data_IF_977346095848
#
_entry.id   IF_977346095848
#
_cell.length_a   1.000
_cell.length_b   1.000
_cell.length_c   1.000
_cell.angle_alpha   90.00
_cell.angle_beta   90.00
_cell.angle_gamma   90.00
#
_symmetry.space_group_name_H-M   'P 1'
#
loop_
_entity.id
_entity.type
_entity.pdbx_description
1 polymer ?
#
# COMPACT_ATOMS: atom_id res chain seq x y z
N UNK A 1 2.93 -0.83 21.05
CA UNK A 1 3.22 -0.64 19.40
C UNK A 1 2.63 -1.33 18.44
N UNK A 2 2.68 -2.87 19.12
CA UNK A 2 1.39 -3.60 18.14
C UNK A 2 0.42 -3.11 17.44
N UNK A 3 -0.37 -2.62 17.98
CA UNK A 3 -1.73 -1.89 17.66
C UNK A 3 -1.42 -1.25 16.36
N UNK A 4 -0.63 -0.19 15.58
CA UNK A 4 0.12 0.68 15.20
C UNK A 4 0.36 -0.55 14.03
N UNK A 5 1.60 -1.36 14.28
CA UNK A 5 2.18 -2.04 13.09
C UNK A 5 0.94 -3.40 12.52
N UNK A 6 0.18 -3.34 13.32
CA UNK A 6 -1.23 -4.57 13.12
C UNK A 6 -2.24 -3.38 12.11
N UNK A 7 -2.23 -2.30 12.33
CA UNK A 7 -3.00 -1.08 11.27
C UNK A 7 -2.08 -1.22 10.40
N UNK A 8 -1.38 -0.56 10.21
CA UNK A 8 -0.15 -0.16 9.18
C UNK A 8 -0.41 -1.75 7.75
N UNK A 9 -0.31 -2.92 8.56
CA UNK A 9 0.24 -3.91 7.61
C UNK A 9 -1.67 -3.96 7.27
N UNK A 10 -2.85 -4.28 8.17
CA UNK A 10 -3.83 -3.73 7.19
C UNK A 10 -4.25 -3.23 6.35
N UNK A 11 -4.08 -1.75 6.16
CA UNK A 11 -4.37 -0.72 5.24
C UNK A 11 -3.20 -1.10 4.14
N UNK A 12 -2.05 -1.09 4.46
CA UNK A 12 -1.40 -2.17 2.84
C UNK A 12 -1.47 -3.31 2.63
N UNK A 13 -2.00 -4.18 2.88
CA UNK A 13 -2.81 -5.05 2.19
C UNK A 13 -4.29 -4.39 1.64
N UNK A 14 -4.78 -4.06 2.33
CA UNK A 14 -5.96 -3.00 1.46
C UNK A 14 -5.62 -2.34 -0.02
N UNK A 15 -4.32 -1.70 0.51
CA UNK A 15 -4.02 -0.52 -0.41
C UNK A 15 -3.43 -2.03 -1.97
N UNK A 16 -3.01 -2.63 -1.55
CA UNK A 16 -2.47 -3.67 -2.27
C UNK A 16 -3.27 -4.36 -3.47
N UNK A 17 -4.15 -4.58 -2.48
CA UNK A 17 -5.32 -4.92 -3.20
C UNK A 17 -6.13 -4.42 -4.28
N UNK A 18 -6.51 -2.65 -3.77
CA UNK A 18 -7.13 -1.85 -4.17
C UNK A 18 -6.50 -1.49 -5.73
N UNK A 19 -5.05 -1.47 -5.81
CA UNK A 19 -4.05 -1.09 -6.74
C UNK A 19 -4.80 -1.89 -8.08
N UNK A 20 -4.33 -3.53 -7.14
CA UNK A 20 -4.06 -4.25 -8.69
C UNK A 20 -5.53 -4.55 -9.50
N UNK A 21 -6.82 -4.66 -8.50
CA UNK A 21 -8.04 -4.39 -8.81
C UNK A 21 -8.89 -3.20 -9.35
N UNK A 22 -8.50 -1.99 -9.01
CA UNK A 22 -8.91 -0.79 -8.90
C UNK A 22 -8.16 -0.11 -10.12
N UNK A 23 -6.63 0.07 -9.66
CA UNK A 23 -6.16 1.39 -10.21
C UNK A 23 -5.36 0.66 -11.40
N UNK A 24 -4.41 -0.50 -11.27
CA UNK A 24 -3.76 -1.09 -12.65
C UNK A 24 -4.63 -1.31 -14.03
N UNK A 25 -6.14 -1.86 -14.00
CA UNK A 25 -7.08 -2.01 -14.74
C UNK A 25 -7.50 -0.10 -15.39
N UNK A 26 -7.61 0.61 -14.67
CA UNK A 26 -8.10 2.26 -14.57
C UNK A 26 -6.80 2.88 -15.44
N UNK A 27 -5.71 2.62 -14.83
CA UNK A 27 -4.22 2.87 -15.58
C UNK A 27 -4.13 2.18 -17.22
N UNK A 28 -4.34 0.89 -17.39
CA UNK A 28 -4.55 0.44 -18.88
C UNK A 28 -5.66 1.12 -19.18
N UNK A 29 -6.82 1.78 -19.23
CA UNK A 29 -8.12 1.77 -19.76
C UNK A 29 -7.61 3.52 -20.02
N UNK A 30 -7.23 4.51 -19.45
CA UNK A 30 -6.37 5.94 -19.44
C UNK A 30 -5.05 5.65 -20.24
N UNK A 31 -4.05 4.27 -20.09
CA UNK A 31 -2.87 4.56 -21.27
C UNK A 31 -3.36 4.50 -22.96
N UNK A 32 -4.92 3.32 -23.15
CA UNK A 32 -5.19 3.36 -24.28
C UNK A 32 -5.95 4.38 -24.94
N UNK A 33 -6.48 5.38 -23.47
CA UNK A 33 -7.30 6.86 -24.23
C UNK A 33 -6.64 7.54 -25.14
N UNK A 34 -4.67 7.31 -24.10
CA UNK A 34 -4.09 8.56 -24.71
C UNK A 34 -3.29 8.06 -26.05
N UNK A 35 -2.97 7.06 -26.06
CA UNK A 35 -2.67 6.41 -27.60
C UNK A 35 -3.51 6.84 -28.47
N UNK A 36 -5.07 6.84 -28.05
CA UNK A 36 -6.05 6.80 -29.09
C UNK A 36 -5.56 8.46 -29.80
N UNK A 37 -5.80 9.62 -28.82
CA UNK A 37 -5.73 10.94 -28.59
C UNK A 37 -4.57 11.17 -29.08
N UNK A 38 -3.23 10.41 -29.55
CA UNK A 38 -1.76 10.75 -29.75
C UNK A 38 -2.02 10.34 -31.32
N UNK A 39 -2.76 9.14 -31.77
CA UNK A 39 -2.82 8.76 -33.17
C UNK A 39 -3.85 9.57 -33.76
N UNK A 40 -5.01 10.48 -33.24
CA UNK A 40 -5.91 11.18 -34.17
C UNK A 40 -5.73 12.13 -34.40
N UNK A 41 -4.34 13.02 -34.18
CA UNK A 41 -4.47 14.32 -34.90
C UNK A 41 -3.50 13.78 -36.20
N UNK A 42 -2.61 13.03 -36.31
CA UNK A 42 -1.77 12.71 -37.27
C UNK A 42 -2.72 11.89 -38.15
N UNK A 43 -3.34 10.92 -37.98
CA UNK A 43 -4.39 10.67 -38.51
C UNK A 43 -5.22 11.51 -39.37
N UNK A 44 -5.97 12.88 -38.77
CA UNK A 44 -6.82 13.45 -39.28
C UNK A 44 -5.85 14.32 -40.14
N UNK A 45 -4.84 14.69 -40.63
CA UNK A 45 -3.91 15.13 -41.33
C UNK A 45 -3.62 14.13 -42.80
N UNK A 46 -3.23 13.48 -42.16
CA UNK A 46 -2.97 11.75 -42.87
C UNK A 46 -4.55 11.68 -44.23
N UNK A 47 -5.89 11.49 -43.63
CA UNK A 47 -7.20 11.76 -44.03
C UNK A 47 -7.13 12.95 -44.90
N UNK A 48 -6.93 14.17 -44.63
CA UNK A 48 -6.62 15.11 -45.70
C UNK A 48 -5.54 15.52 -46.83
N UNK A 49 -4.64 14.61 -46.47
CA UNK A 49 -3.89 14.41 -47.81
C UNK A 49 -3.93 13.32 -48.52
N UNK A 50 -4.22 12.28 -48.13
CA UNK A 50 -4.96 11.22 -49.00
C UNK A 50 -6.33 11.00 -49.31
N UNK A 51 -7.09 12.27 -49.33
CA UNK A 51 -8.24 12.68 -49.56
C UNK A 51 -8.06 13.46 -50.98
N UNK A 52 -7.10 14.44 -50.90
CA UNK A 52 -6.18 15.12 -52.41
C UNK A 52 -5.78 14.32 -53.33
N UNK A 53 -5.49 12.79 -52.70
CA UNK A 53 -4.72 11.97 -53.99
C UNK A 53 -6.04 11.04 -54.26
N UNK A 54 -7.33 11.22 -53.64
CA UNK A 54 -8.58 10.07 -53.65
C UNK A 54 -8.46 8.88 -53.60
N UNK A 55 -7.01 8.67 -52.68
CA UNK A 55 -6.91 7.11 -52.02
C UNK A 55 -7.30 7.10 -50.63
N UNK A 56 -8.03 5.83 -50.51
CA UNK A 56 -8.36 5.46 -48.93
C UNK A 56 -7.74 5.33 -48.15
N UNK A 57 -7.37 5.34 -46.69
CA UNK A 57 -6.13 4.88 -45.80
C UNK A 57 -6.36 3.05 -46.31
N UNK A 58 -7.29 2.45 -46.23
CA UNK A 58 -7.05 0.74 -46.39
C UNK A 58 -5.98 0.36 -47.93
N UNK A 59 -6.44 1.22 -48.91
CA UNK A 59 -5.72 1.14 -49.90
C UNK A 59 -4.29 1.84 -49.69
N UNK A 60 -3.87 3.10 -49.21
CA UNK A 60 -2.68 3.72 -48.73
C UNK A 60 -2.21 2.62 -47.70
N UNK A 61 -2.27 1.88 -47.41
CA UNK A 61 -1.94 1.23 -46.21
C UNK A 61 -1.35 -0.01 -46.89
N UNK A 62 -2.13 -1.14 -47.87
CA UNK A 62 -2.15 -2.24 -48.82
C UNK A 62 -1.42 -1.54 -49.84
N UNK A 63 -0.84 -0.46 -50.53
CA UNK A 63 -0.21 -0.20 -51.07
C UNK A 63 0.94 0.02 -50.34
N UNK A 64 1.60 0.33 -49.25
CA UNK A 64 2.63 0.20 -48.17
C UNK A 64 3.39 -1.42 -48.56
N UNK A 65 1.84 -1.94 -47.80
CA UNK A 65 2.14 -3.67 -47.59
C UNK A 65 2.09 -4.49 -49.27
N UNK A 66 1.55 -3.88 -49.98
CA UNK A 66 1.64 -4.67 -50.93
C UNK A 66 2.88 -5.59 -51.73
N UNK A 67 3.97 -5.51 -51.20
CA UNK A 67 5.29 -6.03 -51.34
C UNK A 67 5.24 -7.72 -50.45
N UNK A 68 4.25 -7.56 -49.58
CA UNK A 68 4.07 -8.94 -48.71
C UNK A 68 2.61 -9.22 -49.34
N UNK A 69 2.85 -10.93 -49.51
CA UNK A 69 1.47 -11.65 -49.96
C UNK A 69 0.83 -11.35 -49.00
N UNK A 70 0.95 -11.60 -47.64
CA UNK A 70 0.70 -11.50 -46.28
C UNK A 70 -0.94 -11.43 -45.59
N UNK A 71 -1.53 -12.38 -45.92
CA UNK A 71 -3.29 -12.45 -45.02
C UNK A 71 -2.57 -13.11 -44.19
N UNK A 72 -1.31 -13.10 -43.86
CA UNK A 72 -1.11 -13.60 -42.44
C UNK A 72 -0.44 -12.68 -41.76
N UNK A 73 -0.20 -11.28 -41.87
CA UNK A 73 0.38 -10.41 -41.10
C UNK A 73 -0.27 -9.44 -40.04
N UNK A 74 -2.20 -9.77 -40.54
CA UNK A 74 -2.75 -9.02 -39.28
C UNK A 74 -3.48 -10.10 -38.76
N UNK A 75 -3.49 -11.66 -38.57
CA UNK A 75 -3.39 -12.64 -38.33
C UNK A 75 -2.42 -12.46 -37.02
N UNK A 76 -1.24 -12.38 -37.42
CA UNK A 76 0.02 -12.33 -37.33
C UNK A 76 0.10 -11.33 -35.70
N UNK A 77 -0.02 -10.45 -36.46
CA UNK A 77 -0.30 -9.09 -35.15
C UNK A 77 -1.38 -9.40 -34.12
N UNK A 78 -2.71 -9.61 -34.33
CA UNK A 78 -3.46 -10.04 -33.77
C UNK A 78 -3.25 -11.33 -32.92
N UNK A 79 -2.29 -12.06 -33.23
CA UNK A 79 -1.76 -13.19 -32.07
C UNK A 79 -0.80 -12.82 -31.39
N UNK A 80 0.09 -11.94 -31.82
CA UNK A 80 0.99 -11.04 -31.01
C UNK A 80 0.28 -10.47 -30.03
N UNK A 81 -1.39 -9.91 -30.06
CA UNK A 81 -1.49 -8.67 -29.05
C UNK A 81 -1.96 -9.48 -27.94
N UNK A 82 -2.47 -10.70 -28.68
CA UNK A 82 -3.24 -11.85 -27.90
C UNK A 82 -2.30 -12.67 -26.76
N UNK A 83 -1.41 -12.77 -27.62
CA UNK A 83 -0.13 -13.32 -26.75
C UNK A 83 0.73 -12.32 -25.28
N UNK A 84 0.88 -11.13 -26.33
CA UNK A 84 1.12 -10.16 -25.02
C UNK A 84 0.41 -9.94 -24.27
N UNK A 85 -1.10 -9.66 -24.44
CA UNK A 85 -2.13 -9.39 -23.19
C UNK A 85 -2.14 -10.51 -22.42
N UNK A 86 -1.80 -12.05 -22.72
CA UNK A 86 -2.00 -12.88 -21.53
C UNK A 86 -0.35 -12.99 -20.73
N UNK A 87 1.02 -12.54 -21.59
CA UNK A 87 1.93 -12.39 -20.68
C UNK A 87 1.82 -11.95 -19.74
N UNK A 88 1.45 -10.51 -19.98
CA UNK A 88 0.92 -8.87 -18.99
C UNK A 88 0.07 -9.32 -17.68
N UNK A 89 -0.73 -9.68 -18.42
CA UNK A 89 -1.49 -10.85 -17.57
C UNK A 89 -1.04 -11.36 -16.79
N UNK A 90 -0.43 -12.46 -16.42
CA UNK A 90 0.80 -13.74 -16.15
C UNK A 90 1.58 -12.74 -15.55
N UNK A 91 2.61 -11.78 -15.86
CA UNK A 91 2.82 -11.27 -14.89
C UNK A 91 2.36 -10.27 -14.04
N UNK A 92 1.97 -9.63 -14.38
CA UNK A 92 1.04 -8.94 -13.34
C UNK A 92 0.48 -9.34 -11.91
N UNK A 93 -0.24 -10.61 -12.49
CA UNK A 93 -0.96 -11.52 -11.33
C UNK A 93 0.24 -12.18 -10.48
N UNK A 94 1.66 -12.50 -11.14
CA UNK A 94 2.55 -12.90 -10.53
C UNK A 94 3.02 -11.90 -9.32
N UNK A 95 3.69 -10.62 -9.95
CA UNK A 95 3.28 -9.35 -9.31
C UNK A 95 3.05 -9.43 -7.84
N UNK A 96 1.43 -9.46 -8.54
CA UNK A 96 -0.02 -9.72 -7.23
C UNK A 96 0.63 -10.43 -6.27
N UNK A 97 0.63 -11.75 -6.69
CA UNK A 97 0.69 -13.16 -5.79
C UNK A 97 1.82 -12.85 -4.81
N UNK A 98 2.98 -12.28 -5.67
CA UNK A 98 4.08 -12.18 -4.87
C UNK A 98 4.37 -11.17 -3.62
N UNK A 99 4.06 -10.21 -4.01
CA UNK A 99 3.78 -8.52 -3.15
C UNK A 99 2.83 -8.95 -1.94
N UNK A 100 1.66 -9.17 -2.45
CA UNK A 100 0.44 -9.93 -1.32
C UNK A 100 1.01 -11.08 -0.25
N UNK A 101 2.19 -12.39 -0.78
CA UNK A 101 3.07 -12.94 -0.10
C UNK A 101 3.56 -12.34 1.08
N UNK A 102 4.49 -11.25 0.58
CA UNK A 102 5.51 -11.21 1.44
C UNK A 102 4.60 -10.20 2.30
N UNK A 103 3.79 -9.30 2.00
CA UNK A 103 3.10 -8.67 3.06
C UNK A 103 1.98 -9.28 4.00
N UNK A 104 1.48 -10.71 3.43
CA UNK A 104 0.36 -11.40 4.30
C UNK A 104 1.81 -11.87 5.68
N UNK A 105 2.77 -12.19 5.24
CA UNK A 105 3.82 -12.56 6.22
C UNK A 105 4.36 -11.59 7.29
N UNK A 106 4.21 -10.49 6.84
CA UNK A 106 4.57 -9.01 7.87
C UNK A 106 3.45 -9.06 8.60
N UNK A 107 2.13 -9.26 8.52
CA UNK A 107 0.98 -9.37 8.67
C UNK A 107 0.86 -9.96 9.94
N UNK A 108 1.04 -11.86 9.59
CA UNK A 108 1.30 -12.79 10.05
C UNK A 108 2.19 -12.99 11.33
N UNK A 109 3.43 -11.67 11.25
CA UNK A 109 4.28 -11.66 12.28
C UNK A 109 3.64 -10.71 13.22
N UNK A 110 3.26 -9.95 12.80
CA UNK A 110 2.47 -8.65 13.52
C UNK A 110 1.68 -9.24 14.70
N UNK A 111 0.51 -10.18 14.16
CA UNK A 111 -0.45 -10.59 14.76
C UNK A 111 0.03 -11.78 15.86
N UNK A 112 1.83 -12.61 15.70
CA UNK A 112 1.98 -13.31 16.46
C UNK A 112 3.10 -12.48 17.65
N UNK A 113 3.75 -11.25 17.49
CA UNK A 113 3.79 -10.51 18.39
C UNK A 113 2.85 -10.21 19.21
N UNK A 114 1.26 -10.03 18.91
CA UNK A 114 0.62 -9.26 19.48
C UNK A 114 -0.05 -10.67 20.42
N UNK A 115 0.05 -11.37 19.87
CA UNK A 115 -0.39 -12.60 21.07
C UNK A 115 0.64 -13.33 21.61
N UNK A 116 1.80 -13.22 21.57
CA UNK A 116 2.88 -12.96 22.58
C UNK A 116 2.40 -11.54 23.69
N UNK A 117 2.40 -10.57 22.87
CA UNK A 117 2.40 -9.82 24.61
C UNK A 117 0.85 -10.09 25.52
N UNK A 118 -0.31 -10.65 24.39
CA UNK A 118 -1.60 -11.09 25.11
C UNK A 118 -0.99 -11.98 26.58
N UNK A 119 -0.05 -13.23 25.93
CA UNK A 119 -0.32 -14.14 26.61
C UNK A 119 0.66 -14.12 27.63
N UNK A 120 1.73 -13.07 27.57
CA UNK A 120 2.31 -12.65 28.27
C UNK A 120 1.85 -11.76 29.59
N UNK A 121 0.88 -10.71 29.18
CA UNK A 121 0.42 -10.09 29.83
C UNK A 121 -0.67 -10.89 30.54
N UNK A 122 -1.56 -11.65 30.33
CA UNK A 122 -2.01 -12.72 30.97
C UNK A 122 -1.47 -13.74 32.28
N UNK A 123 -0.20 -14.10 31.68
CA UNK A 123 0.78 -14.88 32.53
C UNK A 123 1.19 -13.92 33.64
N UNK A 124 1.18 -12.79 33.80
CA UNK A 124 1.47 -11.96 34.69
C UNK A 124 -0.05 -11.84 35.66
N UNK A 125 -1.22 -11.04 34.96
CA UNK A 125 -2.49 -11.13 35.76
C UNK A 125 -2.79 -12.36 36.56
N UNK A 126 -2.43 -13.50 35.80
CA UNK A 126 -2.68 -14.98 36.29
C UNK A 126 -1.79 -14.84 37.60
N UNK A 127 -0.94 -14.39 37.72
CA UNK A 127 0.59 -14.49 38.91
C UNK A 127 -0.07 -13.73 39.66
N UNK A 128 -0.71 -12.96 39.60
CA UNK A 128 -1.36 -11.45 40.45
C UNK A 128 -2.50 -11.82 41.16
N UNK A 129 -3.36 -12.74 40.43
CA UNK A 129 -4.49 -13.25 41.43
C UNK A 129 -4.76 -14.30 42.12
N UNK A 130 -3.20 -14.63 42.63
CA UNK A 130 -2.98 -15.50 44.04
C UNK A 130 -2.41 -14.62 45.11
N UNK A 131 -1.87 -13.66 44.89
CA UNK A 131 -1.52 -12.92 46.31
C UNK A 131 -2.45 -11.61 46.84
N UNK A 132 -3.39 -11.25 46.03
CA UNK A 132 -3.73 -10.46 46.36
C UNK A 132 -5.58 -10.40 47.10
N UNK A 133 -5.67 -10.55 48.29
CA UNK A 133 -7.32 -10.10 49.02
C UNK A 133 -7.66 -8.81 48.77
N UNK A 134 -8.74 -8.91 47.78
CA UNK A 134 -9.79 -8.12 46.95
C UNK A 134 -10.28 -6.40 47.82
N UNK A 135 -10.27 -5.89 48.00
CA UNK A 135 -10.51 -4.78 48.66
C UNK A 135 -11.58 -4.45 47.88
N UNK A 136 -12.76 -4.26 47.53
CA UNK A 136 -14.13 -3.73 47.11
C UNK A 136 -13.93 -2.62 47.45
N UNK A 137 -13.11 -1.83 45.56
CA UNK A 137 -14.25 -0.81 45.76
C UNK A 137 -14.44 -0.41 43.74
N UNK A 138 -15.62 -0.43 43.65
CA UNK A 138 -16.29 -0.34 42.46
C UNK A 138 -16.03 0.84 42.04
N UNK A 139 -15.55 1.00 40.93
CA UNK A 139 -15.64 1.84 39.68
C UNK A 139 -14.88 1.05 37.92
N UNK A 140 -16.20 0.84 37.05
CA UNK A 140 -16.48 1.09 36.24
C UNK A 140 -15.10 2.37 35.27
N UNK A 141 -13.90 2.11 34.81
CA UNK A 141 -13.53 2.97 33.68
C UNK A 141 -12.46 2.35 32.98
N UNK A 142 -12.49 2.19 31.87
CA UNK A 142 -11.41 1.55 30.70
C UNK A 142 -10.46 2.14 30.50
N UNK A 143 -9.26 2.13 31.38
CA UNK A 143 -7.79 2.77 30.87
C UNK A 143 -7.01 1.69 31.76
N UNK A 144 -6.44 0.68 30.74
CA UNK A 144 -5.29 0.15 30.84
C UNK A 144 -3.82 0.73 31.31
N UNK A 145 -3.78 1.72 31.22
CA UNK A 145 -2.90 2.69 31.18
C UNK A 145 -2.90 3.60 32.75
N UNK A 146 -3.76 3.95 33.36
CA UNK A 146 -3.92 3.88 34.35
C UNK A 146 -3.29 2.78 35.81
N UNK A 147 -3.35 1.99 35.28
CA UNK A 147 -2.86 0.64 36.70
C UNK A 147 -1.67 0.83 36.32
N UNK A 148 -0.54 1.18 35.57
CA UNK A 148 1.06 1.52 35.98
C UNK A 148 1.33 2.59 36.57
N UNK A 149 0.21 3.86 36.86
CA UNK A 149 0.39 4.87 37.25
C UNK A 149 0.32 4.90 38.68
N UNK A 150 -1.08 4.06 39.37
CA UNK A 150 -1.33 4.28 40.22
C UNK A 150 -0.25 3.00 41.38
N UNK A 151 0.12 2.01 40.74
CA UNK A 151 0.99 1.37 40.99
C UNK A 151 2.41 1.63 41.79
N UNK A 152 3.43 2.71 41.36
CA UNK A 152 4.67 3.55 42.14
C UNK A 152 4.25 4.47 43.01
N UNK A 153 3.11 4.82 43.01
CA UNK A 153 2.91 5.97 43.89
C UNK A 153 2.75 5.76 45.14
N UNK A 154 2.56 3.96 45.98
CA UNK A 154 2.39 4.03 47.43
C UNK A 154 4.02 3.26 47.79
N UNK A 155 5.04 3.27 47.10
CA UNK A 155 6.30 3.15 47.74
C UNK A 155 7.20 4.08 48.08
N UNK A 156 6.59 5.41 49.11
CA UNK A 156 7.54 6.06 49.76
C UNK A 156 7.11 6.18 51.19
N UNK A 157 8.21 5.26 51.53
CA UNK A 157 8.82 4.96 52.99
C UNK A 157 8.96 6.40 53.44
N UNK A 158 8.02 6.47 54.66
CA UNK A 158 8.39 8.02 55.66
C UNK A 158 9.21 7.92 55.97
N UNK A 159 9.85 9.25 55.49
CA UNK A 159 11.10 9.45 56.58
C UNK A 159 11.05 10.90 56.33
N UNK A 160 10.99 11.51 58.16
CA UNK A 160 10.97 13.15 57.97
C UNK A 160 11.91 13.81 57.63
N UNK A 161 11.58 14.85 56.29
CA UNK A 161 12.01 15.99 55.56
C UNK A 161 11.08 16.48 55.12
N UNK A 162 11.42 18.09 55.63
CA UNK A 162 10.94 19.35 55.32
C UNK A 162 9.97 19.41 54.38
N UNK A 163 8.44 19.48 54.65
CA UNK A 163 7.41 19.65 53.68
C UNK A 163 7.12 20.98 52.11
N UNK A 164 8.61 21.40 52.21
CA UNK A 164 8.37 22.53 51.28
C UNK A 164 9.80 21.76 50.30
N UNK A 165 10.73 20.90 50.77
CA UNK A 165 11.62 20.66 50.07
C UNK A 165 11.02 18.92 49.00
N UNK A 166 9.72 18.65 49.90
CA UNK A 166 9.35 17.09 49.02
C UNK A 166 8.21 18.18 48.26
N UNK A 167 7.72 19.10 48.25
CA UNK A 167 6.77 19.31 47.15
C UNK A 167 7.68 19.93 45.80
N UNK A 168 8.57 20.87 45.80
CA UNK A 168 9.56 20.77 45.13
C UNK A 168 10.01 19.84 44.18
N UNK A 169 10.28 18.67 44.99
CA UNK A 169 10.83 17.62 44.38
C UNK A 169 10.03 16.56 43.38
N UNK A 170 8.69 16.81 44.28
CA UNK A 170 7.60 16.34 43.64
C UNK A 170 7.19 16.71 42.67
N UNK A 171 7.03 18.13 42.41
CA UNK A 171 6.99 19.13 40.97
C UNK A 171 7.77 18.65 40.00
N UNK A 172 8.98 18.44 40.20
CA UNK A 172 9.99 18.33 39.09
C UNK A 172 9.85 16.91 38.84
N UNK A 173 9.69 15.86 39.94
CA UNK A 173 9.50 14.39 38.98
C UNK A 173 8.61 14.45 37.77
N UNK A 174 7.21 15.18 38.69
CA UNK A 174 6.30 15.15 37.90
C UNK A 174 6.09 16.17 36.27
N UNK A 175 6.84 16.91 36.37
CA UNK A 175 7.32 17.42 35.10
C UNK A 175 8.37 16.48 34.16
N UNK A 176 9.27 15.70 34.79
CA UNK A 176 10.16 15.01 33.98
C UNK A 176 8.91 13.92 33.77
N UNK A 177 8.32 13.64 34.38
CA UNK A 177 7.11 12.66 33.94
C UNK A 177 6.47 12.57 33.02
N UNK A 178 5.57 14.07 32.54
CA UNK A 178 5.39 14.40 31.63
C UNK A 178 5.97 14.68 30.32
N UNK A 179 7.18 15.04 30.71
CA UNK A 179 8.11 15.38 29.58
C UNK A 179 8.44 13.81 28.59
N UNK A 180 8.84 12.90 29.74
CA UNK A 180 9.03 11.83 29.29
C UNK A 180 7.81 11.19 28.59
N UNK A 181 6.99 11.18 29.18
CA UNK A 181 5.23 10.66 28.51
C UNK A 181 5.06 11.26 27.16
N UNK A 182 5.13 12.49 26.75
CA UNK A 182 5.18 13.44 25.69
C UNK A 182 6.33 12.97 24.72
N UNK A 183 7.68 12.83 25.16
CA UNK A 183 8.61 12.09 24.07
C UNK A 183 8.12 10.60 23.75
N UNK A 184 7.77 9.56 24.68
CA UNK A 184 7.39 8.46 24.01
C UNK A 184 6.20 8.44 23.47
N UNK A 185 5.08 8.99 23.18
CA UNK A 185 3.90 9.67 22.56
C UNK A 185 4.97 10.03 20.89
N UNK A 186 5.62 10.91 21.61
CA UNK A 186 5.82 11.78 20.02
C UNK A 186 7.07 10.38 19.26
N UNK A 187 7.74 10.01 20.22
CA UNK A 187 8.25 8.87 19.59
C UNK A 187 7.63 7.78 18.87
N UNK A 188 6.41 7.47 19.33
CA UNK A 188 5.22 6.43 18.44
C UNK A 188 4.68 7.13 17.53
N UNK A 189 4.50 8.32 16.67
CA UNK A 189 3.86 8.56 15.81
C UNK A 189 5.05 9.15 14.85
N UNK A 190 6.08 9.22 15.00
CA UNK A 190 7.47 9.76 14.10
C UNK A 190 7.41 8.16 13.74
N UNK A 191 7.77 7.12 14.53
CA UNK A 191 7.93 5.83 13.67
C UNK A 191 6.79 5.49 13.03
N UNK A 192 5.79 5.41 13.66
CA UNK A 192 4.44 5.56 12.25
C UNK A 192 4.64 5.94 11.27
N UNK A 193 4.71 7.27 11.46
CA UNK A 193 4.93 7.98 10.23
C UNK A 193 5.69 7.44 9.09
N UNK A 194 7.17 6.95 9.77
CA UNK A 194 8.30 6.73 9.02
C UNK A 194 7.86 5.30 8.50
N UNK A 195 7.15 4.67 9.03
CA UNK A 195 6.53 3.42 8.41
C UNK A 195 5.66 3.66 7.46
N UNK A 196 5.09 4.53 7.20
CA UNK A 196 4.10 4.90 6.17
C UNK A 196 4.71 5.07 4.75
N UNK A 197 5.55 6.04 5.53
CA UNK A 197 6.34 6.62 3.88
C UNK A 197 7.36 5.94 3.29
N UNK A 198 7.92 4.60 4.53
CA UNK A 198 9.05 3.63 3.66
C UNK A 198 8.12 3.13 3.12
N UNK A 199 7.08 2.36 3.85
CA UNK A 199 5.82 1.64 3.17
C UNK A 199 5.32 1.84 1.88
N UNK A 200 5.07 3.33 1.23
CA UNK A 200 4.69 4.19 0.09
C UNK A 200 5.91 3.67 -0.69
N UNK A 201 7.16 4.55 -0.30
CA UNK A 201 8.17 4.30 -1.65
C UNK A 201 8.55 2.90 -2.15
N UNK A 202 8.75 1.89 -0.78
CA UNK A 202 8.87 0.40 -1.09
C UNK A 202 7.41 0.05 -2.24
N UNK A 203 6.41 0.60 -2.23
CA UNK A 203 4.89 0.28 -2.75
C UNK A 203 5.45 1.21 -4.06
N UNK A 204 5.39 1.84 -4.34
CA UNK A 204 5.59 2.55 -5.40
C UNK A 204 6.70 2.04 -6.05
N UNK A 205 7.69 1.92 -5.89
CA UNK A 205 9.04 1.27 -6.31
C UNK A 205 9.06 -0.27 -7.11
N UNK A 206 8.45 -1.30 -6.26
CA UNK A 206 8.61 -2.08 -6.44
C UNK A 206 6.74 -3.04 -7.04
N UNK A 207 6.42 -1.98 -6.77
CA UNK A 207 4.40 -2.76 -7.45
C UNK A 207 4.13 -1.74 -8.54
N UNK A 208 3.98 -0.31 -7.94
CA UNK A 208 3.68 0.50 -9.56
C UNK A 208 4.21 0.86 -10.25
N UNK A 209 5.77 0.87 -10.27
CA UNK A 209 6.50 1.05 -11.60
C UNK A 209 6.71 -0.72 -12.39
N UNK A 210 6.63 -1.82 -11.44
CA UNK A 210 6.90 -2.88 -12.16
C UNK A 210 5.25 -3.33 -12.70
N UNK A 211 4.61 -2.55 -12.07
CA UNK A 211 2.98 -2.87 -13.10
C UNK A 211 3.07 -2.73 -14.56
N UNK A 212 2.58 -3.51 -15.36
CA UNK A 212 2.60 -3.68 -16.65
C UNK A 212 0.97 -3.21 -17.17
N UNK A 213 0.80 -1.66 -17.82
CA UNK A 213 -0.63 -1.66 -17.96
C UNK A 213 -0.58 -2.05 -19.42
N UNK A 214 0.51 -1.76 -20.42
CA UNK A 214 0.26 -2.30 -22.12
C UNK A 214 1.59 -3.19 -22.68
N UNK A 215 1.42 -4.33 -22.99
CA UNK A 215 2.01 -4.62 -23.87
C UNK A 215 2.87 -3.95 -25.16
N UNK A 216 3.70 -4.33 -25.89
CA UNK A 216 4.23 -3.39 -27.02
C UNK A 216 3.40 -4.20 -27.70
N UNK A 217 3.22 -5.21 -27.62
CA UNK A 217 2.59 -5.88 -28.77
C UNK A 217 0.92 -5.57 -28.86
N UNK A 218 -0.07 -5.31 -27.51
CA UNK A 218 -1.20 -4.25 -27.89
C UNK A 218 -1.30 -3.14 -28.87
N UNK A 219 0.11 -2.52 -27.98
CA UNK A 219 0.15 -1.09 -28.79
C UNK A 219 0.36 -0.86 -29.94
N UNK A 220 1.08 -2.34 -30.89
CA UNK A 220 1.19 -2.51 -32.04
C UNK A 220 -0.24 -2.70 -33.01
N UNK A 221 -0.75 -4.25 -32.23
CA UNK A 221 -2.10 -3.76 -33.35
C UNK A 221 -2.81 -3.16 -32.87
N UNK A 222 -3.26 -2.36 -31.88
CA UNK A 222 -3.93 -1.60 -31.45
C UNK A 222 -4.21 -0.22 -32.32
N UNK A 223 -2.76 0.48 -32.83
CA UNK A 223 -2.60 1.20 -33.65
C UNK A 223 -2.46 0.81 -35.34
N UNK A 224 -2.38 -0.34 -35.65
CA UNK A 224 -2.58 -1.34 -37.03
C UNK A 224 -4.68 -1.10 -37.10
N UNK A 225 -4.86 -1.65 -36.25
CA UNK A 225 -6.37 -1.72 -36.40
C UNK A 225 -7.26 -0.25 -36.60
N UNK A 226 -6.36 0.77 -35.39
CA UNK A 226 -7.26 2.46 -35.61
C UNK A 226 -6.75 2.91 -36.77
N UNK A 227 -5.82 2.64 -37.34
CA UNK A 227 -5.48 2.98 -38.79
C UNK A 227 -6.85 2.80 -39.98
N UNK A 228 -6.74 1.21 -40.01
CA UNK A 228 -8.24 0.86 -40.80
C UNK A 228 -9.50 0.92 -40.31
N UNK A 229 -9.68 1.05 -39.23
CA UNK A 229 -11.26 0.91 -38.91
C UNK A 229 -12.10 2.22 -38.87
N UNK A 230 -11.38 3.54 -38.47
CA UNK A 230 -11.67 4.60 -38.65
C UNK A 230 -11.69 5.16 -39.94
#
# INVERSE_FOLDING_TARGET
>A
MYKIFLHVSCITVLEICFFFYYIGPLETDIFYSYIKRIIDGPLDKLDETLGKWNVDRRQFIKMIYSQSEDSDFEKTLEKESVDGKNRREEENEKLFKTTIEYWSLILAFSVFLFICEFLICYCIIRKRGKNVLPVNQNEEDNNSDILENEMILTSYRKTSLDEQEIESQLEKGKKKKYLFLCIKTTGHYVIFGVSIITFQYLFFQYVVFEYKPLSIDEIKYYVYNYLLTT
#
